data_IF_122723354867
#
_entry.id   IF_122723354867
#
_cell.length_a   1.000
_cell.length_b   1.000
_cell.length_c   1.000
_cell.angle_alpha   90.00
_cell.angle_beta   90.00
_cell.angle_gamma   90.00
#
_symmetry.space_group_name_H-M   'P 1'
#
loop_
_entity.id
_entity.type
_entity.pdbx_description
1 polymer ?
#
# COMPACT_ATOMS: atom_id res chain seq x y z
N UNK A 1 -12.53 -17.11 24.22
CA UNK A 1 -12.52 -16.72 22.95
C UNK A 1 -11.00 -17.03 22.82
N UNK A 2 -10.50 -17.33 21.38
CA UNK A 2 -9.16 -17.59 20.85
C UNK A 2 -8.37 -16.41 21.41
N UNK A 3 -7.44 -16.06 21.85
CA UNK A 3 -6.79 -14.94 21.63
C UNK A 3 -6.04 -15.02 20.32
N UNK A 4 -5.24 -13.62 19.50
CA UNK A 4 -4.32 -14.22 18.09
C UNK A 4 -3.34 -14.73 18.41
N UNK A 5 -2.76 -14.26 19.79
CA UNK A 5 -1.13 -15.38 19.99
C UNK A 5 -1.85 -16.70 19.92
N UNK A 6 -2.60 -17.12 20.76
CA UNK A 6 -3.08 -18.33 21.03
C UNK A 6 -3.41 -18.86 19.58
N UNK A 7 -4.41 -18.70 18.54
CA UNK A 7 -3.65 -18.88 16.76
C UNK A 7 -2.58 -19.13 16.23
N UNK A 8 -1.55 -17.77 16.92
CA UNK A 8 -0.40 -18.37 15.49
C UNK A 8 0.09 -19.02 16.12
N UNK A 9 0.56 -19.43 17.97
CA UNK A 9 1.31 -20.38 18.35
C UNK A 9 0.65 -21.89 17.76
N UNK A 10 -0.78 -21.82 18.03
CA UNK A 10 -1.34 -23.44 17.02
C UNK A 10 -0.77 -23.47 15.90
N UNK A 11 -0.84 -22.46 14.68
CA UNK A 11 -0.04 -22.50 13.82
C UNK A 11 1.39 -23.07 13.40
N UNK A 12 2.02 -22.04 14.26
CA UNK A 12 3.55 -22.56 14.92
C UNK A 12 3.84 -23.88 15.10
N UNK A 13 3.04 -25.06 15.83
CA UNK A 13 2.67 -25.95 16.25
C UNK A 13 2.53 -27.02 15.37
N UNK A 14 1.46 -26.51 14.71
CA UNK A 14 0.98 -27.20 13.61
C UNK A 14 2.14 -27.92 12.32
N UNK A 15 3.01 -26.42 11.78
CA UNK A 15 3.60 -26.49 11.30
C UNK A 15 5.46 -26.50 11.40
N UNK A 16 5.34 -27.34 12.69
CA UNK A 16 6.42 -28.23 12.94
C UNK A 16 7.62 -27.16 13.47
N UNK A 17 7.09 -26.20 14.77
CA UNK A 17 7.34 -25.62 15.14
C UNK A 17 8.06 -24.15 14.66
N UNK A 18 7.99 -23.86 13.26
CA UNK A 18 7.89 -22.74 12.33
C UNK A 18 7.09 -22.24 11.50
N UNK A 19 7.11 -20.98 11.69
CA UNK A 19 6.22 -20.72 10.11
C UNK A 19 7.02 -19.37 9.28
N UNK A 20 6.88 -19.14 8.28
CA UNK A 20 7.35 -18.17 7.26
C UNK A 20 6.78 -16.66 8.15
N UNK A 21 7.43 -15.82 7.95
CA UNK A 21 7.44 -14.42 8.40
C UNK A 21 5.72 -13.74 7.32
N UNK A 22 5.77 -14.46 6.52
CA UNK A 22 4.88 -13.62 5.64
C UNK A 22 3.44 -14.73 6.37
N UNK A 23 3.55 -15.64 6.77
CA UNK A 23 2.33 -16.44 7.03
C UNK A 23 2.04 -15.30 8.63
N UNK A 24 2.94 -15.24 9.10
CA UNK A 24 2.96 -14.56 10.76
C UNK A 24 2.43 -13.05 10.56
N UNK A 25 2.60 -12.35 9.36
CA UNK A 25 2.27 -11.25 9.61
C UNK A 25 1.01 -11.30 8.68
N UNK A 26 0.39 -12.12 8.03
CA UNK A 26 -0.66 -12.18 7.36
C UNK A 26 -1.79 -12.59 8.33
N UNK A 27 -1.36 -13.51 9.55
CA UNK A 27 -2.28 -13.39 10.77
C UNK A 27 -2.26 -12.19 11.58
N UNK A 28 -1.44 -11.73 11.88
CA UNK A 28 -1.14 -10.36 12.72
C UNK A 28 -1.50 -9.45 12.38
N UNK A 29 -1.93 -9.65 10.59
CA UNK A 29 -2.89 -8.22 10.43
C UNK A 29 -4.28 -7.93 9.61
N UNK A 30 -4.21 -9.64 9.27
CA UNK A 30 -5.78 -9.73 8.77
C UNK A 30 -6.56 -11.06 9.13
N UNK A 31 -5.99 -12.08 10.26
CA UNK A 31 -6.65 -12.56 11.29
C UNK A 31 -8.37 -12.68 11.59
N UNK A 32 -9.24 -12.73 11.06
CA UNK A 32 -10.53 -12.55 10.82
C UNK A 32 -11.25 -12.51 12.41
N UNK A 33 -11.83 -11.25 12.70
CA UNK A 33 -11.77 -10.87 13.92
C UNK A 33 -10.83 -10.52 15.01
N UNK A 34 -9.49 -10.57 14.88
CA UNK A 34 -8.80 -10.83 15.65
C UNK A 34 -6.73 -10.01 14.95
N UNK A 35 -7.13 -9.90 13.90
CA UNK A 35 -6.02 -9.31 13.66
C UNK A 35 -6.16 -7.64 13.09
N UNK A 36 -4.98 -7.11 13.02
CA UNK A 36 -4.29 -5.46 12.99
C UNK A 36 -5.99 -4.60 12.35
N UNK A 37 -5.55 -5.52 11.03
CA UNK A 37 -7.18 -4.38 10.52
C UNK A 37 -8.76 -5.20 10.82
N UNK A 38 -8.63 -6.55 10.81
CA UNK A 38 -10.14 -6.84 11.13
C UNK A 38 -10.12 -7.66 12.47
N UNK A 39 -9.36 -7.27 13.67
CA UNK A 39 -10.17 -7.09 15.22
C UNK A 39 -10.45 -6.64 15.70
N UNK A 40 -11.39 -5.27 15.62
CA UNK A 40 -12.32 -4.03 16.07
C UNK A 40 -11.31 -3.30 16.55
N UNK A 41 -9.96 -3.62 16.44
CA UNK A 41 -8.99 -2.10 16.58
C UNK A 41 -9.30 -1.38 15.79
N UNK A 42 -8.38 0.14 15.92
CA UNK A 42 -9.52 1.42 15.51
C UNK A 42 -7.52 2.34 14.96
N UNK A 43 -6.83 1.35 13.54
CA UNK A 43 -6.20 1.82 13.28
C UNK A 43 -5.97 3.17 12.63
N UNK A 44 -7.12 3.67 12.32
CA UNK A 44 -7.10 4.53 11.32
C UNK A 44 -7.94 6.19 12.59
N UNK A 45 -7.98 5.76 13.83
CA UNK A 45 -8.66 6.56 14.84
C UNK A 45 -10.54 6.81 14.73
N UNK A 46 -11.25 8.00 15.09
CA UNK A 46 -12.46 8.01 14.47
C UNK A 46 -12.52 9.27 14.00
N UNK A 47 -13.72 9.27 13.47
CA UNK A 47 -14.00 10.60 12.44
C UNK A 47 -14.13 11.82 12.96
N UNK A 48 -14.00 12.77 12.85
CA UNK A 48 -13.96 13.75 13.87
C UNK A 48 -13.59 14.26 15.09
N UNK A 49 -12.82 13.22 15.63
CA UNK A 49 -12.06 13.86 17.19
C UNK A 49 -10.78 14.39 16.77
N UNK A 50 -10.75 15.22 17.73
CA UNK A 50 -9.47 16.46 18.04
C UNK A 50 -8.60 15.23 18.82
N UNK A 51 -8.56 14.36 19.65
CA UNK A 51 -8.11 13.86 20.68
C UNK A 51 -6.73 13.20 19.88
N UNK A 52 -5.92 12.92 20.68
CA UNK A 52 -4.66 12.15 19.76
C UNK A 52 -4.43 11.24 20.47
N UNK A 53 -5.62 10.75 21.50
CA UNK A 53 -5.47 9.01 21.75
C UNK A 53 -6.60 8.66 20.88
N UNK A 54 -7.09 9.07 20.16
CA UNK A 54 -7.95 8.33 19.25
C UNK A 54 -7.60 8.98 17.71
N UNK A 55 -6.64 9.21 17.29
CA UNK A 55 -6.15 9.84 16.42
C UNK A 55 -5.66 8.36 15.12
N UNK A 56 -5.53 7.54 15.84
CA UNK A 56 -5.42 6.26 14.96
C UNK A 56 -3.61 5.94 15.07
N UNK A 57 -2.95 5.17 14.96
CA UNK A 57 -1.80 4.81 14.86
C UNK A 57 -0.96 5.11 13.51
N UNK A 58 -0.94 5.96 12.70
CA UNK A 58 -1.00 6.66 11.25
C UNK A 58 -1.57 7.20 10.57
N UNK A 59 -1.25 8.34 9.99
CA UNK A 59 -2.16 9.57 9.14
C UNK A 59 -1.47 9.16 7.28
N UNK A 60 -2.58 8.74 7.00
CA UNK A 60 -2.67 8.54 5.31
C UNK A 60 -2.73 9.78 4.44
N UNK A 61 -2.75 9.90 3.49
CA UNK A 61 -2.51 11.07 2.71
C UNK A 61 -3.93 11.55 2.05
N UNK A 62 -4.69 10.77 1.83
CA UNK A 62 -6.31 10.91 1.88
C UNK A 62 -7.07 11.59 3.11
N UNK A 63 -6.03 11.10 4.57
CA UNK A 63 -6.70 11.73 5.63
C UNK A 63 -6.42 13.43 6.12
N UNK A 64 -5.39 14.05 5.03
CA UNK A 64 -4.51 15.30 5.16
C UNK A 64 -5.41 15.87 4.43
N UNK A 65 -7.04 15.71 3.77
CA UNK A 65 -7.75 16.63 3.13
C UNK A 65 -8.22 15.96 1.40
N UNK A 66 -8.63 16.76 0.63
CA UNK A 66 -9.23 16.45 -0.39
C UNK A 66 -7.77 16.50 -1.35
N UNK A 67 -6.68 16.54 -1.13
CA UNK A 67 -5.79 17.22 -2.31
C UNK A 67 -5.73 15.73 -2.60
N UNK A 68 -5.07 14.16 -2.57
CA UNK A 68 -5.04 13.07 -3.29
C UNK A 68 -6.74 13.22 -4.49
N UNK A 69 -7.33 13.28 -3.31
CA UNK A 69 -8.55 12.60 -4.37
C UNK A 69 -8.89 13.74 -5.54
N UNK A 70 -8.48 15.28 -5.45
CA UNK A 70 -8.88 16.31 -6.28
C UNK A 70 -7.59 15.96 -7.48
N UNK A 71 -6.39 16.08 -6.92
CA UNK A 71 -5.15 15.42 -8.24
C UNK A 71 -5.79 14.04 -9.05
N UNK A 72 -5.92 13.07 -8.10
CA UNK A 72 -6.50 11.71 -8.83
C UNK A 72 -7.60 11.80 -10.23
N UNK A 73 -8.80 12.55 -9.16
CA UNK A 73 -9.93 13.35 -10.30
C UNK A 73 -9.61 13.66 -11.27
N UNK A 74 -8.98 14.80 -11.13
CA UNK A 74 -8.22 15.80 -12.28
C UNK A 74 -7.53 15.09 -13.53
N UNK A 75 -6.85 14.06 -13.04
CA UNK A 75 -5.73 13.42 -13.70
C UNK A 75 -7.21 12.10 -15.03
N UNK A 76 -7.78 11.79 -13.92
CA UNK A 76 -8.49 10.60 -14.40
C UNK A 76 -9.68 10.78 -15.51
N UNK A 77 -10.17 11.81 -15.43
CA UNK A 77 -11.44 13.00 -16.04
C UNK A 77 -11.46 12.45 -17.42
N UNK A 78 -10.18 11.65 -17.87
CA UNK A 78 -10.40 11.61 -19.76
C UNK A 78 -10.73 10.24 -19.58
N UNK A 79 -10.77 9.40 -18.64
CA UNK A 79 -11.51 7.97 -18.45
C UNK A 79 -13.04 8.61 -18.58
N UNK A 80 -13.84 9.43 -18.35
CA UNK A 80 -15.18 9.69 -17.68
C UNK A 80 -15.91 9.66 -19.24
N UNK A 81 -16.50 9.42 -19.67
CA UNK A 81 -17.62 9.63 -20.41
C UNK A 81 -19.17 9.99 -20.13
N UNK A 82 -19.78 10.86 -20.51
CA UNK A 82 -20.83 11.46 -20.50
C UNK A 82 -22.35 10.49 -20.58
N UNK A 83 -21.79 9.07 -21.52
CA UNK A 83 -23.03 8.24 -21.51
C UNK A 83 -23.41 7.48 -20.68
N UNK A 84 -22.10 6.96 -19.72
CA UNK A 84 -21.81 5.75 -19.14
C UNK A 84 -21.33 6.45 -17.50
N UNK A 85 -22.13 5.70 -16.76
CA UNK A 85 -21.47 6.21 -15.26
C UNK A 85 -19.61 6.04 -15.65
N UNK A 86 -19.30 6.58 -14.64
CA UNK A 86 -17.74 6.49 -14.27
C UNK A 86 -17.53 5.82 -13.19
N UNK A 87 -16.82 4.54 -13.38
CA UNK A 87 -16.50 3.25 -12.49
C UNK A 87 -15.12 3.71 -11.96
N UNK A 88 -15.10 3.79 -10.03
CA UNK A 88 -14.30 3.72 -9.56
C UNK A 88 -14.22 2.31 -9.09
N UNK A 89 -13.27 1.42 -8.61
CA UNK A 89 -12.58 0.50 -7.57
C UNK A 89 -11.57 0.61 -6.59
N UNK A 90 -11.84 1.04 -5.23
CA UNK A 90 -10.85 1.55 -4.76
C UNK A 90 -10.65 -0.04 -4.03
N UNK A 91 -9.10 -0.18 -3.28
CA UNK A 91 -9.13 -1.36 -2.77
C UNK A 91 -8.03 -0.78 -1.42
N UNK A 92 -8.85 -1.29 -0.07
CA UNK A 92 -8.30 -1.00 1.10
C UNK A 92 -8.78 0.53 1.45
N UNK A 93 -9.80 0.98 1.13
CA UNK A 93 -10.24 2.27 1.47
C UNK A 93 -10.22 2.89 2.49
N UNK A 94 -9.81 2.60 3.64
CA UNK A 94 -9.05 2.98 4.92
C UNK A 94 -10.78 3.40 5.78
N UNK A 95 -10.65 4.72 6.14
CA UNK A 95 -12.18 5.35 6.90
C UNK A 95 -12.58 5.62 5.73
N UNK A 96 -12.58 5.57 4.25
CA UNK A 96 -13.38 6.14 3.05
C UNK A 96 -13.56 7.63 3.05
N UNK A 97 -12.09 8.15 3.39
CA UNK A 97 -12.13 9.92 3.05
C UNK A 97 -11.49 9.54 1.79
N UNK A 98 -10.73 9.23 1.07
CA UNK A 98 -10.83 8.69 -0.40
C UNK A 98 -11.76 8.55 -1.24
N UNK A 99 -12.79 7.72 -1.17
CA UNK A 99 -13.78 7.84 -1.91
C UNK A 99 -14.60 8.36 -1.41
N UNK A 100 -14.94 9.21 -0.29
CA UNK A 100 -16.15 10.32 -0.27
C UNK A 100 -15.60 11.58 -1.12
N UNK A 101 -14.17 11.73 -0.92
CA UNK A 101 -13.60 13.13 -1.74
C UNK A 101 -13.93 12.79 -3.16
N UNK A 102 -13.63 11.42 -3.40
CA UNK A 102 -13.69 11.06 -5.22
C UNK A 102 -14.89 11.72 -5.50
N UNK A 103 -16.09 11.07 -4.70
CA UNK A 103 -17.35 11.00 -5.10
C UNK A 103 -17.71 12.71 -4.69
N UNK A 104 -17.27 13.66 -4.31
CA UNK A 104 -17.57 15.14 -3.92
C UNK A 104 -16.91 15.89 -5.21
N UNK A 105 -15.84 15.42 -5.76
CA UNK A 105 -15.49 15.97 -6.88
C UNK A 105 -16.19 15.66 -8.15
N UNK A 106 -16.95 14.23 -8.51
CA UNK A 106 -17.91 13.61 -9.17
C UNK A 106 -18.98 14.51 -9.15
N UNK A 107 -19.74 14.82 -8.04
CA UNK A 107 -21.03 15.29 -8.00
C UNK A 107 -20.88 16.97 -8.33
N UNK A 108 -19.55 17.41 -8.12
CA UNK A 108 -18.92 18.97 -8.50
C UNK A 108 -19.44 19.09 -9.57
N UNK A 109 -18.89 17.92 -10.65
CA UNK A 109 -18.38 17.92 -12.18
C UNK A 109 -19.49 17.28 -12.78
N UNK A 110 -20.66 17.34 -11.85
CA UNK A 110 -22.00 16.57 -12.64
C UNK A 110 -21.72 15.44 -13.51
N UNK A 111 -20.69 14.30 -13.05
CA UNK A 111 -20.38 13.06 -13.40
C UNK A 111 -21.32 12.00 -12.25
N UNK A 112 -22.08 11.26 -13.31
CA UNK A 112 -22.59 10.05 -12.26
C UNK A 112 -21.13 9.21 -12.42
N UNK A 113 -20.96 8.80 -10.88
CA UNK A 113 -19.74 8.00 -10.46
C UNK A 113 -20.20 7.21 -9.58
N UNK A 114 -20.10 5.60 -10.11
CA UNK A 114 -20.10 4.41 -8.91
C UNK A 114 -18.33 3.99 -8.59
N UNK A 115 -18.57 3.45 -7.09
CA UNK A 115 -17.61 3.10 -6.43
C UNK A 115 -17.75 2.13 -6.00
N UNK A 116 -16.94 1.26 -6.02
CA UNK A 116 -16.76 -0.52 -5.73
C UNK A 116 -15.32 -0.29 -4.28
N UNK A 117 -15.62 -0.58 -2.94
CA UNK A 117 -14.61 -0.68 -2.13
C UNK A 117 -14.40 -2.05 -1.99
N UNK A 118 -13.37 -2.61 -2.11
CA UNK A 118 -13.12 -4.21 -1.53
C UNK A 118 -12.04 -3.92 -0.61
N UNK A 119 -12.72 -4.35 0.13
CA UNK A 119 -12.26 -4.14 1.70
C UNK A 119 -13.23 -5.51 3.03
N UNK A 120 -11.67 -6.04 3.05
CA UNK A 120 -12.09 -7.56 3.94
C UNK A 120 -12.67 -7.58 5.31
N UNK A 121 -12.29 -5.97 6.02
CA UNK A 121 -12.76 -5.76 7.43
C UNK A 121 -13.94 -5.42 7.26
N UNK A 122 -15.07 -5.72 8.45
CA UNK A 122 -16.47 -5.24 8.63
C UNK A 122 -16.73 -4.02 9.54
N UNK A 123 -15.29 -3.98 9.71
CA UNK A 123 -15.33 -2.61 11.01
C UNK A 123 -15.11 -1.22 10.12
N UNK A 124 -14.14 -1.67 9.21
CA UNK A 124 -13.56 -0.33 8.12
C UNK A 124 -14.83 -0.64 6.79
N UNK A 125 -15.58 -1.33 6.69
CA UNK A 125 -16.91 -1.16 5.98
C UNK A 125 -17.44 -0.55 6.45
N UNK A 126 -18.10 -0.06 8.00
CA UNK A 126 -18.77 0.38 8.67
C UNK A 126 -18.42 1.70 8.92
N UNK A 127 -16.87 1.77 8.74
CA UNK A 127 -16.55 3.60 9.00
C UNK A 127 -16.81 4.33 7.45
N UNK A 128 -16.21 3.33 6.16
CA UNK A 128 -16.74 3.98 5.09
C UNK A 128 -18.39 4.46 4.38
N UNK A 129 -19.25 3.23 4.84
CA UNK A 129 -20.27 3.61 4.76
C UNK A 129 -20.55 4.72 5.76
N UNK A 130 -20.11 5.42 6.77
CA UNK A 130 -20.64 6.43 7.06
C UNK A 130 -20.00 7.71 6.71
N UNK A 131 -18.78 7.17 6.03
CA UNK A 131 -17.72 8.71 5.37
C UNK A 131 -18.62 8.66 4.25
N UNK A 132 -19.32 7.67 3.56
CA UNK A 132 -19.81 7.94 1.70
C UNK A 132 -21.81 7.97 2.09
N UNK A 133 -22.02 8.00 3.20
CA UNK A 133 -23.38 7.71 3.44
C UNK A 133 -24.38 8.48 2.71
N UNK A 134 -23.90 9.91 2.29
CA UNK A 134 -24.42 10.80 1.73
C UNK A 134 -24.71 10.01 -0.04
N UNK A 135 -24.00 9.39 -0.20
CA UNK A 135 -23.93 8.58 -1.44
C UNK A 135 -24.78 7.52 -2.07
N UNK A 136 -25.25 7.09 -3.07
CA UNK A 136 -26.15 6.03 -3.13
C UNK A 136 -25.34 5.02 -4.10
N UNK A 137 -24.41 5.34 -4.63
CA UNK A 137 -24.11 4.93 -5.70
C UNK A 137 -22.30 4.42 -5.36
N UNK A 138 -22.50 4.01 -3.79
CA UNK A 138 -20.85 2.59 -3.26
C UNK A 138 -21.73 1.65 -2.96
N UNK A 139 -20.87 0.37 -3.00
CA UNK A 139 -20.96 -0.52 -3.15
C UNK A 139 -19.89 -1.01 -2.24
N UNK A 140 -20.05 -2.35 -1.42
CA UNK A 140 -19.05 -3.10 -0.62
C UNK A 140 -18.77 -4.80 -1.04
N UNK A 141 -17.53 -4.74 -1.57
CA UNK A 141 -17.47 -6.50 -1.49
C UNK A 141 -16.17 -6.87 -1.23
N UNK A 142 -15.87 -8.23 -0.74
CA UNK A 142 -14.88 -8.82 -0.13
C UNK A 142 -14.24 -9.54 -1.69
N UNK A 143 -14.55 -9.44 -2.86
CA UNK A 143 -14.18 -10.33 -4.04
C UNK A 143 -14.31 -9.36 -5.10
N UNK A 144 -13.70 -10.22 -6.23
CA UNK A 144 -13.47 -9.16 -7.44
C UNK A 144 -14.64 -9.54 -8.16
N UNK A 145 -15.40 -8.90 -8.31
CA UNK A 145 -16.31 -9.28 -9.89
C UNK A 145 -15.91 -8.88 -11.25
N UNK A 146 -16.33 -9.79 -12.26
CA UNK A 146 -15.64 -9.43 -13.52
C UNK A 146 -16.30 -8.47 -14.30
N UNK A 147 -15.84 -8.10 -15.37
CA UNK A 147 -16.28 -7.31 -16.15
C UNK A 147 -15.95 -6.22 -15.60
N UNK A 148 -15.00 -5.59 -14.80
CA UNK A 148 -14.95 -3.75 -14.66
C UNK A 148 -14.36 -3.16 -16.12
N UNK A 149 -14.67 -2.06 -16.10
CA UNK A 149 -14.18 -1.01 -16.56
C UNK A 149 -14.08 0.37 -16.02
N UNK A 150 -13.11 0.99 -15.78
CA UNK A 150 -12.96 2.33 -15.18
C UNK A 150 -11.71 2.56 -14.59
N UNK A 151 -11.92 3.07 -13.33
CA UNK A 151 -10.23 3.37 -12.77
C UNK A 151 -10.53 2.30 -11.64
N UNK A 152 -8.99 1.96 -11.10
CA UNK A 152 -8.80 1.21 -10.23
C UNK A 152 -7.63 2.16 -8.96
N UNK A 153 -7.54 2.42 -7.96
CA UNK A 153 -6.83 2.61 -6.79
C UNK A 153 -6.76 1.85 -6.18
N UNK A 154 -5.05 1.41 -6.05
CA UNK A 154 -4.90 1.29 -4.61
C UNK A 154 -3.65 2.16 -3.80
N UNK A 155 -4.00 2.54 -2.73
CA UNK A 155 -3.49 3.34 -1.86
C UNK A 155 -3.20 3.01 -0.60
N UNK A 156 -2.14 2.67 -0.04
CA UNK A 156 -1.31 2.03 0.72
C UNK A 156 -2.25 0.79 1.15
N UNK A 157 -1.90 0.02 0.48
CA UNK A 157 -2.27 -1.57 0.00
C UNK A 157 -1.17 -2.42 -0.11
N UNK A 158 -0.08 -2.24 -0.89
CA UNK A 158 0.85 -3.07 -1.08
C UNK A 158 2.17 -3.25 -0.52
N UNK A 159 2.26 -2.43 1.18
CA UNK A 159 2.72 -2.08 1.56
C UNK A 159 2.62 -3.47 3.34
N UNK A 160 1.49 -3.74 3.24
CA UNK A 160 0.85 -4.16 3.97
C UNK A 160 0.89 -5.55 3.75
N UNK A 161 1.12 -6.13 2.05
CA UNK A 161 0.66 -7.27 1.96
C UNK A 161 1.89 -8.19 2.31
N UNK A 162 2.06 -9.90 3.15
CA UNK A 162 2.52 -10.25 3.66
C UNK A 162 4.16 -10.23 2.82
N UNK A 163 4.99 -10.66 3.85
CA UNK A 163 5.87 -10.87 3.11
C UNK A 163 7.16 -11.71 3.71
N UNK A 164 7.99 -11.81 2.51
CA UNK A 164 8.98 -13.14 2.98
C UNK A 164 10.24 -12.39 3.33
N UNK A 165 11.07 -12.79 4.57
CA UNK A 165 12.44 -12.07 5.04
C UNK A 165 13.42 -12.75 4.87
N UNK A 166 14.38 -12.64 3.99
CA UNK A 166 15.21 -13.52 3.45
C UNK A 166 16.65 -12.62 4.18
N UNK A 167 17.67 -13.64 3.95
CA UNK A 167 19.39 -12.90 4.10
C UNK A 167 20.19 -14.16 3.38
N UNK A 168 20.83 -13.14 2.59
CA UNK A 168 21.95 -12.99 1.74
C UNK A 168 22.95 -14.13 2.59
N UNK A 169 23.28 -14.91 2.39
CA UNK A 169 24.66 -15.55 3.15
C UNK A 169 25.88 -15.78 2.08
N UNK A 170 26.10 -16.37 1.28
CA UNK A 170 26.88 -16.64 -0.39
C UNK A 170 25.30 -17.21 -1.69
N UNK A 171 26.48 -17.47 -2.37
CA UNK A 171 26.03 -17.59 -3.47
C UNK A 171 24.81 -19.26 -3.86
N UNK A 172 25.29 -20.14 -2.79
CA UNK A 172 24.85 -20.95 -2.64
C UNK A 172 23.61 -20.93 -1.74
N UNK A 173 23.71 -20.07 -0.55
CA UNK A 173 23.15 -20.10 0.59
C UNK A 173 22.43 -19.15 0.66
N UNK A 174 20.99 -18.78 0.84
CA UNK A 174 19.94 -18.00 1.37
C UNK A 174 18.94 -18.38 2.75
N UNK A 175 19.16 -17.91 3.63
CA UNK A 175 18.56 -18.26 4.59
C UNK A 175 16.59 -17.86 4.39
N UNK A 176 15.66 -17.71 4.94
CA UNK A 176 14.26 -17.33 5.07
C UNK A 176 14.13 -16.95 6.69
N UNK A 177 13.82 -15.80 6.99
CA UNK A 177 13.42 -15.12 8.65
C UNK A 177 11.75 -15.87 8.60
N UNK A 178 11.89 -16.56 10.00
CA UNK A 178 10.47 -16.83 10.38
C UNK A 178 10.38 -16.84 11.56
N UNK A 179 9.17 -17.45 12.54
CA UNK A 179 8.60 -17.13 13.48
C UNK A 179 8.75 -18.71 14.55
N UNK A 180 9.49 -18.79 15.74
CA UNK A 180 8.78 -20.05 16.47
C UNK A 180 8.73 -19.20 18.00
N UNK A 181 7.95 -20.59 18.88
CA UNK A 181 7.41 -20.09 20.22
C UNK A 181 8.73 -19.85 20.79
N UNK A 182 8.74 -18.69 21.18
CA UNK A 182 10.27 -18.38 22.16
C UNK A 182 9.61 -18.76 24.09
N UNK A 183 9.96 -20.67 24.04
CA UNK A 183 10.01 -21.04 24.85
C UNK A 183 10.54 -20.77 26.77
N UNK A 184 11.22 -19.80 26.19
CA UNK A 184 12.21 -19.25 27.54
C UNK A 184 11.61 -17.95 28.11
N UNK A 185 10.19 -18.04 27.39
CA UNK A 185 9.80 -16.07 27.94
C UNK A 185 10.75 -15.78 28.59
N UNK A 186 11.95 -14.55 27.64
CA UNK A 186 12.81 -13.76 28.12
C UNK A 186 11.52 -12.88 28.92
N UNK A 187 12.49 -11.93 29.64
CA UNK A 187 12.05 -11.22 30.49
C UNK A 187 10.87 -9.67 30.21
N UNK A 188 11.49 -9.90 28.84
CA UNK A 188 10.20 -8.74 27.71
C UNK A 188 8.97 -8.81 27.60
N UNK A 189 8.44 -10.33 27.95
CA UNK A 189 7.66 -10.75 27.82
C UNK A 189 6.82 -11.16 25.97
N UNK A 190 8.04 -11.57 25.06
CA UNK A 190 7.54 -11.63 23.74
C UNK A 190 6.81 -13.16 24.05
N UNK A 191 5.90 -13.57 23.37
CA UNK A 191 5.17 -14.83 23.06
C UNK A 191 6.44 -15.95 21.97
N UNK A 192 6.78 -14.73 20.91
CA UNK A 192 7.50 -15.53 19.78
C UNK A 192 9.14 -14.95 19.55
N UNK A 193 9.96 -15.66 18.95
CA UNK A 193 11.31 -14.94 18.62
C UNK A 193 11.25 -15.55 16.94
N UNK A 194 11.85 -14.90 16.40
CA UNK A 194 12.97 -14.68 15.31
C UNK A 194 13.79 -16.12 14.99
N UNK A 195 14.01 -17.08 13.67
CA UNK A 195 14.66 -17.90 13.49
C UNK A 195 14.86 -17.66 11.82
N UNK A 196 15.90 -18.42 11.55
CA UNK A 196 16.24 -18.18 10.35
C UNK A 196 16.41 -20.17 10.01
N UNK A 197 16.21 -20.52 8.77
CA UNK A 197 15.92 -21.78 8.53
C UNK A 197 16.93 -21.56 6.91
N UNK A 198 17.35 -22.63 6.27
CA UNK A 198 17.16 -22.66 5.20
C UNK A 198 16.18 -22.18 4.03
N UNK A 199 16.22 -21.00 2.98
CA UNK A 199 14.86 -21.21 2.33
C UNK A 199 14.82 -22.44 1.23
N UNK A 200 13.18 -22.13 0.75
CA UNK A 200 12.72 -23.05 -0.26
C UNK A 200 13.68 -22.59 -1.05
N UNK A 201 13.62 -23.99 -2.28
CA UNK A 201 14.35 -23.93 -3.35
C UNK A 201 13.70 -22.47 -4.62
N UNK A 202 12.39 -22.08 -4.39
CA UNK A 202 11.70 -20.96 -4.83
C UNK A 202 12.15 -19.64 -4.66
N UNK A 203 12.31 -19.40 -3.06
CA UNK A 203 12.60 -18.09 -2.70
C UNK A 203 13.97 -18.20 -2.92
N UNK A 204 15.09 -19.18 -2.73
CA UNK A 204 16.76 -19.11 -2.91
C UNK A 204 16.59 -18.62 -4.38
N UNK A 205 16.00 -19.13 -5.50
CA UNK A 205 16.06 -18.54 -7.23
C UNK A 205 15.88 -17.52 -7.13
N UNK A 206 14.85 -16.53 -6.30
CA UNK A 206 14.53 -15.13 -6.48
C UNK A 206 15.47 -14.26 -6.29
N UNK A 207 16.14 -14.92 -4.81
CA UNK A 207 17.10 -13.71 -4.39
C UNK A 207 18.59 -13.89 -4.62
N UNK A 208 18.96 -15.34 -5.57
CA UNK A 208 19.71 -15.32 -6.38
C UNK A 208 20.05 -14.25 -7.65
N UNK A 209 19.36 -14.55 -7.79
CA UNK A 209 18.74 -13.64 -9.29
C UNK A 209 18.80 -12.24 -9.05
N UNK A 210 17.57 -11.90 -7.86
CA UNK A 210 17.84 -10.30 -7.12
C UNK A 210 19.40 -10.02 -7.29
N UNK A 211 20.17 -10.58 -6.35
CA UNK A 211 21.72 -10.51 -6.23
C UNK A 211 22.64 -9.73 -7.19
N UNK A 212 22.13 -11.61 -8.44
CA UNK A 212 22.94 -11.33 -9.51
C UNK A 212 23.15 -10.26 -10.71
N UNK A 213 21.21 -9.51 -10.52
CA UNK A 213 21.13 -8.37 -10.84
C UNK A 213 21.79 -6.81 -10.41
N UNK A 214 21.80 -7.08 -8.96
CA UNK A 214 22.31 -5.66 -8.04
C UNK A 214 23.85 -6.05 -8.70
N UNK A 215 24.96 -7.16 -7.79
CA UNK A 215 26.20 -7.12 -9.03
C UNK A 215 26.45 -6.41 -10.20
N UNK A 216 25.42 -6.58 -11.15
CA UNK A 216 25.45 -6.08 -12.76
C UNK A 216 25.67 -5.03 -12.56
N UNK A 217 25.24 -4.51 -11.64
CA UNK A 217 24.87 -2.59 -11.36
C UNK A 217 26.14 -1.95 -10.50
N UNK A 218 27.15 -3.29 -9.95
CA UNK A 218 27.84 -2.59 -9.31
C UNK A 218 27.72 -2.80 -7.76
N UNK A 219 26.43 -3.33 -7.23
CA UNK A 219 26.02 -3.24 -6.34
C UNK A 219 26.30 -4.63 -5.40
N UNK A 220 27.19 -4.21 -4.35
CA UNK A 220 27.50 -6.20 -3.55
C UNK A 220 27.14 -6.00 -2.22
N UNK A 221 26.52 -7.23 -1.93
CA UNK A 221 25.83 -7.76 -1.25
C UNK A 221 26.70 -8.22 -0.36
N UNK A 222 27.02 -7.88 0.92
CA UNK A 222 27.63 -8.83 1.85
C UNK A 222 26.70 -9.93 2.91
N UNK A 223 27.51 -10.51 3.54
CA UNK A 223 26.83 -11.97 4.13
C UNK A 223 26.37 -11.07 5.38
N UNK A 224 25.15 -11.75 5.65
CA UNK A 224 24.00 -11.08 6.61
C UNK A 224 23.11 -9.91 5.59
N UNK A 225 23.13 -9.59 4.60
CA UNK A 225 22.35 -8.86 3.80
C UNK A 225 21.20 -9.30 3.85
N UNK A 226 20.44 -8.64 4.33
CA UNK A 226 18.43 -9.33 4.20
C UNK A 226 17.49 -8.48 3.68
N UNK A 227 16.92 -8.74 3.26
CA UNK A 227 15.68 -7.81 2.21
C UNK A 227 14.41 -8.61 2.52
N UNK A 228 13.23 -8.54 2.32
CA UNK A 228 11.88 -9.00 1.92
C UNK A 228 11.96 -8.94 0.16
N UNK A 229 11.05 -9.72 0.25
CA UNK A 229 10.22 -10.70 -1.01
C UNK A 229 8.87 -10.76 -1.06
N UNK A 230 7.83 -10.09 -1.56
CA UNK A 230 6.11 -10.43 -1.87
C UNK A 230 5.94 -11.46 -2.40
N UNK A 231 5.38 -12.54 -1.87
CA UNK A 231 5.12 -13.50 -3.01
C UNK A 231 3.62 -13.44 -3.01
N UNK A 232 2.82 -12.68 -2.64
CA UNK A 232 1.30 -12.13 -2.52
C UNK A 232 0.79 -11.18 -4.47
N UNK A 233 2.14 -10.58 -4.30
CA UNK A 233 1.56 -9.20 -5.71
C UNK A 233 1.20 -10.11 -7.15
N UNK A 234 1.90 -10.96 -7.34
CA UNK A 234 1.79 -12.12 -8.98
C UNK A 234 0.67 -12.39 -8.81
N UNK A 235 -0.10 -13.22 -7.70
CA UNK A 235 -1.53 -13.12 -7.61
C UNK A 235 -2.96 -12.30 -7.40
N UNK A 236 -2.57 -10.82 -6.49
CA UNK A 236 -3.32 -10.51 -6.50
C UNK A 236 -3.26 -9.51 -7.89
N UNK A 237 -2.34 -8.97 -8.90
CA UNK A 237 -2.13 -8.69 -10.09
C UNK A 237 -2.79 -9.40 -11.03
N UNK A 238 -2.57 -10.85 -11.28
CA UNK A 238 -3.66 -11.41 -11.92
C UNK A 238 -5.05 -11.68 -11.69
N UNK A 239 -5.74 -12.15 -10.25
CA UNK A 239 -6.72 -11.67 -9.70
C UNK A 239 -7.40 -10.37 -10.81
N UNK A 240 -6.85 -9.16 -10.25
CA UNK A 240 -6.68 -7.67 -11.03
C UNK A 240 -7.19 -7.96 -12.46
N UNK A 241 -6.29 -8.62 -13.05
CA UNK A 241 -5.81 -8.82 -14.54
C UNK A 241 -7.23 -8.67 -15.09
N UNK A 242 -7.71 -10.60 -14.74
CA UNK A 242 -9.02 -11.54 -14.80
C UNK A 242 -10.08 -10.67 -14.53
N UNK A 243 -10.14 -9.74 -13.63
CA UNK A 243 -11.85 -8.90 -13.26
C UNK A 243 -11.48 -7.57 -13.79
N UNK A 244 -10.79 -6.84 -15.02
CA UNK A 244 -10.71 -6.46 -15.62
C UNK A 244 -11.12 -6.29 -16.92
N UNK A 245 -12.34 -5.54 -17.53
CA UNK A 245 -12.16 -5.78 -19.50
C UNK A 245 -11.04 -4.43 -19.67
N UNK A 246 -11.25 -3.14 -19.11
CA UNK A 246 -10.61 -2.32 -19.89
C UNK A 246 -10.42 -0.77 -18.77
N UNK A 247 -9.19 -0.32 -18.40
CA UNK A 247 -9.04 0.56 -17.35
C UNK A 247 -7.62 0.71 -17.27
N UNK A 248 -7.46 1.56 -16.46
CA UNK A 248 -6.38 2.41 -15.93
C UNK A 248 -6.40 2.11 -13.96
N UNK A 249 -5.46 1.64 -13.75
CA UNK A 249 -4.70 1.05 -12.42
C UNK A 249 -4.34 2.55 -11.79
N UNK A 250 -4.30 3.02 -10.63
CA UNK A 250 -3.48 3.70 -9.94
C UNK A 250 -2.97 2.90 -8.73
N UNK A 251 -1.57 2.50 -8.34
CA UNK A 251 -0.93 2.03 -7.05
C UNK A 251 -0.24 3.58 -6.93
N UNK A 252 -0.56 3.73 -5.33
CA UNK A 252 0.00 4.49 -4.82
C UNK A 252 0.42 3.79 -2.85
N UNK A 253 1.77 3.66 -3.35
CA UNK A 253 2.49 3.41 -1.85
C UNK A 253 3.87 3.77 -1.66
N UNK A 254 4.86 3.60 -0.55
CA UNK A 254 6.35 3.78 -0.46
C UNK A 254 7.27 2.40 -0.61
N UNK A 255 8.06 3.05 -1.22
CA UNK A 255 8.92 1.73 -1.79
C UNK A 255 9.75 2.57 -2.72
N UNK A 256 10.61 1.71 -3.40
CA UNK A 256 11.59 1.79 -4.21
C UNK A 256 11.62 0.87 -5.52
N UNK A 257 12.42 1.71 -6.83
CA UNK A 257 13.34 0.81 -7.73
C UNK A 257 14.36 -0.32 -6.94
N UNK A 258 14.43 -1.71 -7.78
CA UNK A 258 15.82 -2.21 -6.87
C UNK A 258 16.82 -1.73 -6.90
N UNK A 259 17.28 -1.30 -7.82
CA UNK A 259 18.81 0.04 -7.94
C UNK A 259 18.87 0.60 -6.31
N UNK A 260 17.64 1.45 -5.51
CA UNK A 260 17.39 1.39 -4.32
C UNK A 260 17.52 1.14 -3.70
N UNK A 261 16.68 -0.34 -3.53
CA UNK A 261 16.32 -1.32 -2.50
C UNK A 261 17.14 -2.13 -2.30
N UNK A 262 18.17 -2.71 -3.63
CA UNK A 262 19.36 -3.24 -3.12
C UNK A 262 20.70 -2.83 -2.55
N UNK A 263 20.22 -1.38 -2.76
CA UNK A 263 21.69 -0.77 -2.15
C UNK A 263 22.83 -1.12 -0.95
N UNK A 264 23.40 -1.84 -0.89
CA UNK A 264 24.58 -2.19 0.08
C UNK A 264 24.39 -1.38 1.50
N UNK A 265 24.31 -0.54 1.34
CA UNK A 265 23.39 0.45 2.91
C UNK A 265 22.57 -0.13 3.51
N UNK A 266 21.68 -1.10 3.08
CA UNK A 266 20.06 -1.33 3.23
C UNK A 266 20.35 -2.30 4.01
N UNK A 267 21.26 -2.88 4.77
CA UNK A 267 21.55 -4.11 5.63
C UNK A 267 20.60 -5.05 5.89
N UNK A 268 19.36 -4.12 6.69
CA UNK A 268 18.45 -4.59 7.70
C UNK A 268 16.75 -4.71 6.82
N UNK A 269 17.10 -4.75 5.31
CA UNK A 269 15.68 -4.63 4.94
C UNK A 269 14.81 -3.30 5.05
N UNK A 270 13.54 -3.36 5.06
CA UNK A 270 12.86 -2.52 4.77
C UNK A 270 11.52 -2.62 6.29
N UNK A 271 11.51 -3.22 6.55
CA UNK A 271 10.42 -4.20 7.83
C UNK A 271 10.16 -3.10 8.87
N UNK A 272 9.00 -3.07 8.68
CA UNK A 272 8.68 -1.76 10.47
C UNK A 272 7.53 -2.39 10.98
N UNK A 273 7.37 -1.40 11.86
CA UNK A 273 5.98 -1.40 12.69
C UNK A 273 5.64 -0.05 12.63
N UNK A 274 4.28 0.46 12.76
CA UNK A 274 3.62 1.63 13.32
C UNK A 274 2.67 1.15 14.38
N UNK A 275 3.00 1.95 15.18
CA UNK A 275 2.36 2.02 17.00
C UNK A 275 2.10 3.24 17.21
N UNK A 276 1.06 3.54 17.42
CA UNK A 276 0.93 4.89 18.56
C UNK A 276 1.62 6.29 17.76
N UNK A 277 1.79 6.16 16.64
CA UNK A 277 2.35 6.96 15.65
C UNK A 277 3.74 7.26 15.85
N UNK A 278 4.52 5.92 16.64
CA UNK A 278 6.04 5.74 16.62
C UNK A 278 5.94 4.71 15.30
N UNK A 279 7.08 4.75 14.64
CA UNK A 279 8.04 3.87 13.55
C UNK A 279 8.50 3.38 14.18
N UNK A 280 8.51 1.73 14.55
CA UNK A 280 9.38 1.00 15.27
C UNK A 280 10.39 0.04 14.18
N UNK A 281 11.43 0.20 13.84
CA UNK A 281 12.84 -0.58 13.14
C UNK A 281 13.37 -1.59 13.69
N UNK A 282 12.80 -1.42 15.12
CA UNK A 282 13.72 -2.73 15.92
C UNK A 282 13.26 -4.27 15.26
N UNK A 283 14.07 -5.04 14.70
CA UNK A 283 13.64 -6.49 14.26
C UNK A 283 12.94 -7.41 15.66
N UNK A 284 13.55 -7.40 16.57
CA UNK A 284 12.59 -7.95 17.64
C UNK A 284 11.66 -7.36 18.13
N UNK A 285 11.41 -6.10 18.24
CA UNK A 285 10.08 -5.70 18.66
C UNK A 285 8.53 -5.41 17.79
N UNK A 286 9.17 -6.60 16.30
CA UNK A 286 8.26 -6.93 15.41
C UNK A 286 7.58 -7.68 15.45
N UNK A 287 7.85 -8.78 16.78
CA UNK A 287 6.95 -9.89 16.48
C UNK A 287 6.26 -9.51 18.34
N UNK A 288 6.31 -8.36 18.79
CA UNK A 288 5.95 -8.20 20.12
C UNK A 288 4.28 -7.74 19.83
N UNK A 289 3.55 -7.35 19.92
CA UNK A 289 2.09 -6.17 19.79
C UNK A 289 1.55 -7.27 18.58
N UNK A 290 1.56 -8.86 18.74
CA UNK A 290 0.60 -9.09 17.74
C UNK A 290 -0.79 -8.30 17.69
N UNK A 291 -0.76 -8.00 16.42
CA UNK A 291 -2.83 -7.53 16.25
C UNK A 291 -2.89 -6.10 17.01
N UNK A 292 -2.00 -5.41 17.35
CA UNK A 292 -1.70 -4.40 17.85
C UNK A 292 -0.79 -3.51 17.23
N UNK A 293 -0.25 -3.34 16.24
CA UNK A 293 0.32 -3.08 15.58
C UNK A 293 0.35 -3.10 14.16
N UNK A 294 0.41 -1.90 13.26
CA UNK A 294 0.44 -2.59 12.00
C UNK A 294 2.49 -2.84 11.47
N UNK A 295 2.36 -4.11 10.72
CA UNK A 295 3.13 -4.21 9.80
C UNK A 295 3.45 -3.94 8.76
N UNK A 296 4.77 -3.53 8.41
CA UNK A 296 4.82 -2.94 6.53
C UNK A 296 6.25 -3.28 6.04
N UNK A 297 6.08 -3.39 4.91
CA UNK A 297 7.71 -3.39 4.10
C UNK A 297 7.21 -2.25 2.88
N UNK A 298 8.42 -2.38 2.31
CA UNK A 298 8.33 -1.24 1.09
C UNK A 298 8.64 -1.99 -0.27
N UNK A 299 7.15 -1.03 -0.67
CA UNK A 299 7.02 -2.41 -1.86
C UNK A 299 8.26 -1.90 -3.17
N UNK A 300 8.82 -2.98 -3.45
CA UNK A 300 9.64 -3.59 -4.63
C UNK A 300 8.60 -3.19 -6.16
N UNK A 301 9.17 -1.89 -6.59
CA UNK A 301 8.58 -1.49 -7.77
C UNK A 301 9.07 -2.33 -9.18
N UNK A 302 10.23 -2.76 -9.08
CA UNK A 302 10.88 -3.32 -9.99
C UNK A 302 10.27 -4.80 -9.95
N UNK A 303 9.60 -5.59 -8.82
CA UNK A 303 9.22 -6.70 -8.77
C UNK A 303 7.32 -6.63 -9.32
N UNK A 304 7.16 -5.31 -8.95
CA UNK A 304 5.59 -5.50 -9.05
C UNK A 304 5.48 -4.66 -10.93
N UNK A 305 6.25 -4.23 -11.62
CA UNK A 305 6.99 -4.10 -12.77
C UNK A 305 6.48 -5.23 -13.62
N UNK A 306 7.47 -6.08 -13.51
CA UNK A 306 7.32 -7.69 -14.16
C UNK A 306 6.23 -7.91 -13.76
N UNK A 307 5.70 -8.61 -12.55
CA UNK A 307 4.51 -8.96 -12.45
C UNK A 307 3.29 -8.61 -13.03
N UNK A 308 3.06 -7.14 -13.33
CA UNK A 308 1.92 -6.33 -13.69
C UNK A 308 2.27 -6.67 -15.66
N UNK A 309 3.40 -6.88 -16.16
CA UNK A 309 4.03 -7.08 -17.55
C UNK A 309 3.11 -8.54 -17.87
N UNK A 310 3.40 -9.22 -17.03
CA UNK A 310 3.21 -10.39 -16.86
C UNK A 310 2.30 -11.40 -16.76
N UNK A 311 1.28 -10.33 -15.87
CA UNK A 311 -0.30 -10.32 -15.71
C UNK A 311 -1.41 -9.83 -16.99
N UNK A 312 -0.17 -9.24 -18.13
CA UNK A 312 -0.89 -8.56 -19.01
C UNK A 312 -0.84 -7.46 -19.21
N UNK A 313 -0.87 -6.32 -18.02
CA UNK A 313 -1.18 -5.04 -18.18
C UNK A 313 -0.11 -4.30 -18.65
N UNK A 314 -0.08 -3.26 -18.94
CA UNK A 314 0.43 -2.04 -19.79
C UNK A 314 1.61 -1.58 -18.46
N UNK A 315 3.20 -1.38 -18.17
CA UNK A 315 3.24 -0.38 -17.20
C UNK A 315 3.73 0.74 -17.97
N UNK A 316 3.03 1.76 -17.51
CA UNK A 316 2.80 3.13 -18.04
C UNK A 316 3.34 4.49 -18.17
N UNK A 317 3.63 4.29 -16.48
CA UNK A 317 4.81 5.48 -15.64
C UNK A 317 5.13 4.85 -14.04
N UNK A 318 5.98 5.66 -13.50
CA UNK A 318 6.60 5.45 -11.90
C UNK A 318 6.65 6.88 -11.77
N UNK A 319 5.94 7.81 -11.04
CA UNK A 319 6.85 8.82 -10.28
C UNK A 319 7.09 8.81 -8.59
N UNK A 320 7.40 10.08 -8.21
CA UNK A 320 7.23 10.06 -7.05
C UNK A 320 5.33 11.30 -6.71
N UNK A 321 5.12 10.86 -5.29
CA UNK A 321 3.68 11.57 -5.13
C UNK A 321 3.76 12.86 -5.25
N UNK A 322 4.94 13.58 -4.83
CA UNK A 322 5.17 14.86 -5.30
C UNK A 322 5.24 15.48 -6.78
N UNK A 323 5.69 14.90 -7.83
CA UNK A 323 6.00 15.10 -8.93
C UNK A 323 4.79 15.05 -9.47
N UNK A 324 3.88 13.73 -9.29
CA UNK A 324 2.36 13.23 -9.69
C UNK A 324 1.40 14.51 -9.61
N UNK A 325 1.88 15.01 -8.18
CA UNK A 325 0.92 16.25 -7.63
C UNK A 325 0.94 17.38 -8.63
N UNK A 326 2.40 17.54 -8.46
CA UNK A 326 2.79 18.91 -9.78
C UNK A 326 2.32 18.58 -10.86
N UNK A 327 2.47 17.38 -11.58
CA UNK A 327 2.02 17.16 -12.99
C UNK A 327 0.78 17.48 -13.46
N UNK A 328 0.28 16.91 -12.02
CA UNK A 328 -1.63 17.06 -12.83
C UNK A 328 -2.09 18.84 -12.08
N UNK A 329 -1.07 19.53 -11.90
CA UNK A 329 -1.74 20.62 -11.08
C UNK A 329 -2.25 21.47 -9.80
N UNK A 330 -1.79 20.21 -8.99
CA UNK A 330 -2.37 20.39 -7.61
C UNK A 330 -2.51 21.64 -7.25
N UNK A 331 -0.68 22.81 -7.65
CA UNK A 331 -0.60 24.13 -7.29
C UNK A 331 -1.57 24.92 -7.80
N UNK A 332 -2.46 24.73 -8.19
CA UNK A 332 -3.74 25.40 -8.55
C UNK A 332 -4.99 25.16 -8.57
N UNK A 333 -5.24 24.04 -8.01
CA UNK A 333 -6.48 24.05 -7.58
C UNK A 333 -6.29 24.00 -5.86
N UNK A 334 -5.24 23.76 -5.42
CA UNK A 334 -4.59 24.64 -4.03
C UNK A 334 -4.84 25.94 -3.75
N UNK A 335 -3.95 26.84 -4.90
CA UNK A 335 -4.48 28.43 -4.97
C UNK A 335 -6.11 28.86 -4.69
N UNK A 336 -7.08 27.73 -5.58
CA UNK A 336 -8.33 28.10 -5.67
C UNK A 336 -9.00 27.88 -4.41
N UNK A 337 -8.80 26.68 -3.56
CA UNK A 337 -9.07 26.22 -2.23
C UNK A 337 -8.65 26.73 -1.43
N UNK A 338 -7.48 27.85 -1.45
CA UNK A 338 -6.87 28.46 -0.28
C UNK A 338 -7.95 30.11 -0.31
N UNK A 339 -8.17 29.92 -1.78
CA UNK A 339 -8.74 31.42 -1.59
C UNK A 339 -10.01 31.60 -1.07
N UNK A 340 -10.64 29.98 -1.13
CA UNK A 340 -12.22 30.52 -1.12
C UNK A 340 -12.42 30.04 0.66
N UNK A 341 -11.33 29.72 1.71
CA UNK A 341 -11.13 29.19 2.38
C UNK A 341 -10.99 30.93 3.45
N UNK A 342 -12.22 31.11 3.84
CA UNK A 342 -11.86 31.90 4.92
C UNK A 342 -11.38 32.06 6.34
N UNK A 343 -11.69 30.61 6.76
CA UNK A 343 -11.35 30.15 8.10
C UNK A 343 -9.88 30.30 8.12
N UNK A 344 -9.02 31.26 9.28
CA UNK A 344 -7.71 31.34 9.08
C UNK A 344 -6.83 29.58 9.54
N UNK A 345 -8.02 28.73 10.87
CA UNK A 345 -7.27 27.60 10.94
C UNK A 345 -7.41 26.48 10.00
N UNK A 346 -8.51 26.40 9.36
CA UNK A 346 -8.53 25.23 7.98
C UNK A 346 -7.28 25.89 6.75
N UNK A 347 -7.66 27.21 6.89
CA UNK A 347 -6.67 28.09 5.71
C UNK A 347 -4.93 27.37 5.99
N UNK A 348 -4.73 27.36 7.32
CA UNK A 348 -3.16 26.64 8.15
C UNK A 348 -3.29 25.32 7.60
N UNK A 349 -4.11 24.40 8.07
CA UNK A 349 -4.19 22.94 8.17
C UNK A 349 -4.25 22.66 6.80
N UNK A 350 -5.10 23.28 5.88
CA UNK A 350 -4.52 22.89 4.43
C UNK A 350 -3.16 23.05 3.65
N UNK A 351 -2.67 24.37 4.34
CA UNK A 351 -1.58 24.65 4.19
C UNK A 351 -0.19 23.80 4.42
N UNK A 352 -0.79 22.75 5.83
CA UNK A 352 0.28 21.62 6.36
C UNK A 352 0.55 20.78 5.99
N UNK A 353 -1.20 20.32 5.26
CA UNK A 353 -1.35 18.89 4.45
C UNK A 353 -0.60 19.06 3.30
N UNK A 354 -0.74 20.29 2.37
CA UNK A 354 0.20 20.52 1.00
C UNK A 354 1.34 20.02 1.27
N UNK A 355 1.57 20.65 2.25
CA UNK A 355 3.18 21.02 2.52
C UNK A 355 4.33 19.04 2.94
N UNK A 356 3.09 18.14 3.35
CA UNK A 356 3.13 17.12 3.82
C UNK A 356 3.26 16.06 2.68
N UNK A 357 2.45 16.05 1.64
CA UNK A 357 2.09 15.76 0.64
C UNK A 357 2.98 16.02 -0.54
N UNK A 358 3.92 16.76 -0.46
CA UNK A 358 4.89 17.58 -1.73
C UNK A 358 6.34 17.55 -0.88
N UNK A 359 6.26 17.63 0.14
CA UNK A 359 8.16 17.41 0.62
C UNK A 359 8.73 16.41 0.56
N UNK A 360 9.80 16.41 0.08
CA UNK A 360 10.47 15.58 0.09
C UNK A 360 10.80 14.45 1.46
N UNK A 361 11.19 15.17 2.43
CA UNK A 361 11.36 14.32 3.81
C UNK A 361 10.02 13.64 4.31
N UNK A 362 9.28 14.01 3.83
CA UNK A 362 7.55 13.39 4.20
C UNK A 362 7.07 12.64 3.10
N UNK A 363 6.06 12.44 2.70
CA UNK A 363 5.34 11.94 2.10
C UNK A 363 5.91 11.93 0.31
N UNK A 364 6.16 12.92 -0.08
CA UNK A 364 6.08 13.41 -1.36
C UNK A 364 7.49 12.89 -2.25
N UNK A 365 8.61 12.39 -1.43
CA UNK A 365 9.87 11.28 -2.12
C UNK A 365 9.49 9.87 -1.79
N UNK A 366 9.26 9.64 -0.50
CA UNK A 366 9.18 8.28 -0.57
C UNK A 366 7.92 7.71 -1.02
N UNK A 367 6.60 8.05 -1.36
CA UNK A 367 5.03 7.65 -1.57
C UNK A 367 5.90 7.71 -3.55
N UNK A 368 5.20 6.20 -4.56
CA UNK A 368 5.10 6.18 -5.58
C UNK A 368 4.27 6.36 -6.08
N UNK A 369 3.75 6.56 -7.24
CA UNK A 369 2.36 6.40 -7.99
C UNK A 369 2.83 5.61 -9.21
N UNK A 370 1.92 4.95 -9.12
CA UNK A 370 2.67 3.97 -10.59
C UNK A 370 0.93 3.23 -11.42
N UNK A 371 1.41 3.76 -12.89
CA UNK A 371 0.21 3.74 -13.53
C UNK A 371 0.36 2.35 -14.36
N UNK A 372 -0.46 1.94 -14.05
CA UNK A 372 -1.00 0.88 -14.82
C UNK A 372 -1.85 0.52 -16.03
N UNK A 373 -2.61 -0.10 -17.26
CA UNK A 373 -3.30 0.27 -18.14
C UNK A 373 -3.64 -1.30 -18.31
N UNK A 374 -5.07 -1.46 -19.00
CA UNK A 374 -5.38 -2.48 -19.51
C UNK A 374 -6.09 -2.62 -20.61
N UNK A 375 -6.05 -2.80 -21.67
CA UNK A 375 -7.01 -2.86 -22.97
C UNK A 375 -7.56 -1.12 -23.27
N UNK A 376 -6.78 -0.25 -22.30
CA UNK A 376 -7.49 1.05 -23.06
C UNK A 376 -7.08 1.77 -24.35
N UNK A 377 -7.75 2.30 -24.66
CA UNK A 377 -7.59 3.12 -26.13
C UNK A 377 -6.28 4.17 -26.07
N UNK A 378 -5.51 3.91 -27.33
CA UNK A 378 -4.21 4.47 -27.41
C UNK A 378 -4.68 5.79 -26.62
N UNK A 379 -5.44 7.10 -27.23
CA UNK A 379 -5.88 8.30 -26.88
C UNK A 379 -5.77 8.60 -25.39
N UNK A 380 -6.48 7.42 -24.75
CA UNK A 380 -7.17 7.90 -23.64
C UNK A 380 -5.59 7.55 -22.44
N UNK A 381 -5.05 6.44 -22.90
CA UNK A 381 -3.96 5.79 -22.19
C UNK A 381 -2.97 7.31 -22.52
N UNK A 382 -2.67 7.70 -23.48
CA UNK A 382 -1.37 8.91 -23.99
C UNK A 382 -1.53 9.85 -23.21
N UNK A 383 -3.20 10.77 -22.54
CA UNK A 383 -3.35 11.57 -22.15
C UNK A 383 -3.26 11.20 -20.44
N UNK A 384 -3.45 10.12 -20.07
CA UNK A 384 -2.99 10.40 -18.41
C UNK A 384 -1.23 10.27 -18.42
N UNK A 385 -1.12 9.25 -19.33
CA UNK A 385 0.41 9.22 -19.48
C UNK A 385 0.98 10.94 -19.48
N UNK A 386 1.13 11.75 -20.13
CA UNK A 386 1.14 12.94 -20.80
C UNK A 386 0.92 13.93 -19.03
N UNK A 387 0.00 14.05 -18.51
CA UNK A 387 -1.14 14.43 -17.82
C UNK A 387 -0.13 14.54 -16.09
N UNK A 388 0.02 12.98 -16.24
CA UNK A 388 0.35 12.76 -14.38
C UNK A 388 1.92 12.04 -14.44
N UNK A 389 2.66 11.72 -15.80
CA UNK A 389 3.76 10.43 -15.44
C UNK A 389 4.77 11.30 -16.46
N UNK A 390 4.52 12.54 -17.47
CA UNK A 390 5.70 12.86 -18.27
C UNK A 390 6.79 13.08 -17.58
N UNK A 391 6.99 13.83 -16.85
CA UNK A 391 7.67 14.64 -16.24
C UNK A 391 8.22 13.96 -14.67
N UNK A 392 9.32 13.44 -14.81
CA UNK A 392 9.80 12.57 -13.89
C UNK A 392 9.87 11.21 -13.25
N UNK A 393 9.28 10.39 -14.64
CA UNK A 393 9.06 8.85 -14.73
C UNK A 393 10.30 8.68 -14.59
N UNK A 394 10.91 7.24 -13.59
CA UNK A 394 11.35 6.37 -13.23
C UNK A 394 11.60 5.15 -13.86
N UNK A 395 10.65 4.98 -14.28
CA UNK A 395 10.61 3.87 -15.71
C UNK A 395 12.56 3.94 -16.21
N UNK A 396 12.80 4.54 -16.97
CA UNK A 396 13.60 5.10 -17.43
C UNK A 396 13.46 4.72 -19.38
N UNK A 397 12.13 4.81 -19.33
CA UNK A 397 11.75 4.83 -20.87
C UNK A 397 11.61 5.78 -21.95
#
# INVERSE_FOLDING_TARGET
MQTLSAMIRDEVGQSGGWIGFDLFMGLALYAPGLGYYCGGGRPFGRLGLADPADSGDFLTAPMLGPWLAEAIWHWARPLASQADPFRIREFGGGRGDLAAALLSCAQRDQITCHLEEIELSADLQALQRQATGSFKTVRWSQTLSDGFSGLVIANEVLDAMPVKCFEWVDAQTVLEWGVEIDSDRTSDGSEFRWAARPASAGLSAVVQQRHRNAEALGLHWDSGYRGEYNPWSAAWLNSLSESIDSGAIVLIDYGFMRPELDHPGRTKGSLCAHYRHQRIDDFDELLKRVGEQDLTAHVDFSQLCSEAEQAGFQVNGLVTQARFLINVGILESAQNILDQTTDTISRTRHQQALHQLLSEPEMGERFKVMLLTKNLDSVRRQTLIEKGFLAGDRLGK
#
